data_IF_325081973492
#
_entry.id   IF_325081973492
#
_cell.length_a   1.000
_cell.length_b   1.000
_cell.length_c   1.000
_cell.angle_alpha   90.00
_cell.angle_beta   90.00
_cell.angle_gamma   90.00
#
_symmetry.space_group_name_H-M   'P 1'
#
loop_
_entity.id
_entity.type
_entity.pdbx_description
1 polymer ?
#
# COMPACT_ATOMS: atom_id res chain seq x y z
N UNK A 1 10.55 12.89 7.82
CA UNK A 1 10.08 12.90 6.00
C UNK A 1 9.05 11.73 5.97
N UNK A 2 7.92 11.87 5.45
CA UNK A 2 6.85 11.27 4.78
C UNK A 2 6.79 11.53 3.38
N UNK A 3 7.50 11.46 2.56
CA UNK A 3 7.89 10.97 1.12
C UNK A 3 9.36 11.19 1.01
N UNK A 4 9.76 10.39 0.21
CA UNK A 4 10.89 10.19 -0.43
C UNK A 4 12.01 10.81 -1.05
N UNK A 5 12.63 11.54 -0.75
CA UNK A 5 13.45 12.64 -1.13
C UNK A 5 14.28 12.01 -2.14
N UNK A 6 13.62 12.10 -3.41
CA UNK A 6 13.89 10.99 -4.83
C UNK A 6 13.69 12.35 -6.10
N UNK A 7 14.40 12.23 -7.28
CA UNK A 7 14.41 13.55 -8.42
C UNK A 7 13.02 13.03 -8.56
N UNK A 8 12.35 11.73 -8.61
CA UNK A 8 10.76 11.86 -9.56
C UNK A 8 10.22 12.37 -8.40
N UNK A 9 10.15 12.64 -7.04
CA UNK A 9 9.28 13.55 -6.37
C UNK A 9 9.15 15.17 -5.97
N UNK A 10 10.57 15.31 -6.32
CA UNK A 10 11.35 16.44 -6.03
C UNK A 10 12.42 17.28 -6.88
N UNK A 11 12.07 18.04 -7.12
CA UNK A 11 13.14 18.96 -8.06
C UNK A 11 14.64 18.92 -7.05
N UNK A 12 15.64 18.56 -8.04
CA UNK A 12 16.99 18.94 -7.32
C UNK A 12 17.18 20.23 -6.18
N UNK A 13 16.30 21.19 -6.72
CA UNK A 13 16.86 22.52 -5.63
C UNK A 13 15.90 21.85 -4.38
N UNK A 14 15.23 21.57 -4.43
CA UNK A 14 14.13 21.61 -3.38
C UNK A 14 14.92 20.00 -2.24
N UNK A 15 15.41 18.89 -2.93
CA UNK A 15 16.25 18.37 -2.30
C UNK A 15 17.25 18.99 -1.79
N UNK A 16 18.21 19.73 -2.50
CA UNK A 16 19.18 20.41 -1.93
C UNK A 16 19.19 21.21 -0.80
N UNK A 17 18.10 21.91 -0.75
CA UNK A 17 17.77 22.47 0.19
C UNK A 17 17.05 22.28 1.36
N UNK A 18 16.55 21.11 1.58
CA UNK A 18 15.94 20.01 2.84
C UNK A 18 17.13 19.83 3.01
N UNK A 19 18.42 19.35 2.39
CA UNK A 19 19.58 18.57 2.80
C UNK A 19 20.21 19.27 3.20
N UNK A 20 20.71 20.48 2.81
CA UNK A 20 21.88 22.03 3.78
C UNK A 20 20.78 22.63 4.76
N UNK A 21 19.51 22.76 4.81
CA UNK A 21 18.59 23.13 6.20
C UNK A 21 19.15 22.02 7.04
N UNK A 22 19.00 20.69 7.13
CA UNK A 22 19.38 19.91 8.04
C UNK A 22 20.66 19.99 8.39
N UNK A 23 21.34 20.29 7.71
CA UNK A 23 22.94 20.23 7.83
C UNK A 23 23.11 21.73 8.72
N UNK A 24 23.01 22.86 8.17
CA UNK A 24 22.89 23.79 8.53
C UNK A 24 22.42 23.81 10.00
N UNK A 25 21.22 23.36 10.02
CA UNK A 25 20.65 23.83 11.42
C UNK A 25 21.29 22.35 12.43
N UNK A 26 21.56 21.38 11.99
CA UNK A 26 21.69 20.10 12.95
C UNK A 26 20.47 20.08 13.28
N UNK A 27 19.53 19.91 12.20
CA UNK A 27 18.15 19.46 13.02
C UNK A 27 17.75 17.71 12.79
N UNK A 28 17.52 17.23 13.83
CA UNK A 28 17.03 16.04 13.88
C UNK A 28 15.70 15.25 13.21
N UNK A 29 16.08 14.43 12.38
CA UNK A 29 14.99 14.19 11.16
C UNK A 29 13.95 12.85 11.66
N UNK A 30 12.98 12.75 11.65
CA UNK A 30 12.01 11.69 11.46
C UNK A 30 11.80 10.90 10.21
N UNK A 31 12.13 9.92 9.76
CA UNK A 31 11.26 9.31 8.46
C UNK A 31 10.59 8.01 8.89
N UNK A 32 9.29 8.13 8.24
CA UNK A 32 8.40 6.95 8.18
C UNK A 32 8.45 5.69 7.42
N UNK A 33 9.69 4.98 7.20
CA UNK A 33 10.09 3.85 6.83
C UNK A 33 11.65 4.20 6.30
N UNK A 34 12.78 3.10 6.06
CA UNK A 34 14.04 3.07 6.04
C UNK A 34 14.03 3.17 5.04
N UNK A 35 13.07 2.99 3.99
CA UNK A 35 13.15 3.55 2.49
C UNK A 35 13.72 4.87 2.36
N UNK A 36 12.62 5.31 3.00
CA UNK A 36 12.69 7.32 3.52
C UNK A 36 14.05 7.39 4.03
N UNK A 37 14.12 6.99 4.67
CA UNK A 37 15.57 7.79 5.75
C UNK A 37 16.77 7.00 4.43
N UNK A 38 16.74 5.93 3.69
CA UNK A 38 18.17 6.08 2.56
C UNK A 38 17.77 6.71 1.19
N UNK A 39 16.68 6.81 1.08
CA UNK A 39 16.32 8.33 0.12
C UNK A 39 17.17 9.83 0.35
N UNK A 40 16.81 9.46 1.77
CA UNK A 40 17.24 11.18 2.76
C UNK A 40 19.35 10.99 2.76
N UNK A 41 19.43 9.53 3.14
CA UNK A 41 21.00 9.25 3.33
C UNK A 41 21.41 9.59 2.27
N UNK A 42 21.37 9.17 0.76
CA UNK A 42 21.38 9.03 -0.64
C UNK A 42 21.34 10.61 -1.05
N UNK A 43 20.66 11.62 -0.97
CA UNK A 43 20.43 12.63 -1.61
C UNK A 43 21.69 13.69 -0.25
N UNK A 44 22.46 12.95 0.58
CA UNK A 44 23.39 13.65 1.09
C UNK A 44 23.12 14.15 2.64
N UNK A 45 22.06 13.65 3.15
CA UNK A 45 21.37 13.29 4.43
C UNK A 45 22.52 12.88 5.05
N UNK A 46 22.67 13.19 6.57
CA UNK A 46 22.84 12.93 7.89
C UNK A 46 22.88 11.77 8.27
N UNK A 47 22.90 10.25 8.01
CA UNK A 47 22.59 9.45 9.07
C UNK A 47 21.98 9.27 10.16
N UNK A 48 23.40 9.79 10.92
CA UNK A 48 22.98 10.03 12.35
C UNK A 48 21.72 10.67 12.67
N UNK A 49 21.48 12.01 11.64
CA UNK A 49 20.36 12.98 12.21
C UNK A 49 19.15 11.82 11.63
N UNK A 50 19.15 11.23 10.92
CA UNK A 50 17.71 10.32 10.59
C UNK A 50 17.14 9.26 11.45
N UNK A 51 16.24 9.01 12.26
CA UNK A 51 15.85 8.02 12.61
C UNK A 51 14.64 7.64 12.56
N UNK A 52 14.40 6.16 12.35
CA UNK A 52 13.10 5.98 11.86
C UNK A 52 12.28 5.26 12.69
N UNK A 53 10.83 6.20 12.24
CA UNK A 53 9.78 5.54 13.23
C UNK A 53 8.77 5.32 12.32
N UNK A 54 8.26 3.89 12.01
CA UNK A 54 7.14 3.83 11.53
C UNK A 54 5.74 4.53 11.50
N UNK A 55 5.44 4.71 9.92
CA UNK A 55 3.62 5.37 9.99
C UNK A 55 2.79 4.41 10.91
N UNK A 56 1.79 5.21 10.80
CA UNK A 56 1.00 3.91 11.90
C UNK A 56 -0.83 4.56 11.13
N UNK A 57 -1.68 3.86 11.44
CA UNK A 57 -3.09 3.77 11.28
C UNK A 57 -3.71 3.57 12.36
N UNK A 58 -5.26 4.16 12.69
CA UNK A 58 -5.84 4.19 13.60
C UNK A 58 -6.59 2.96 13.36
N UNK A 59 -6.21 1.99 14.00
CA UNK A 59 -6.55 0.50 13.80
C UNK A 59 -8.03 0.07 14.78
N UNK A 60 -8.68 1.17 15.47
CA UNK A 60 -10.00 1.48 15.68
C UNK A 60 -11.05 1.64 14.89
N UNK A 61 -10.85 2.14 13.59
CA UNK A 61 -11.34 2.78 12.64
C UNK A 61 -11.61 1.22 12.02
N UNK A 62 -11.39 0.10 12.37
CA UNK A 62 -10.85 -1.77 11.70
C UNK A 62 -12.05 -2.40 12.48
N UNK A 63 -11.94 -2.23 13.74
CA UNK A 63 -12.59 -3.35 14.80
C UNK A 63 -14.13 -3.67 14.05
N UNK A 64 -14.86 -2.53 13.56
CA UNK A 64 -15.99 -3.18 13.45
C UNK A 64 -16.25 -3.71 11.75
N UNK A 65 -14.83 -4.55 11.16
CA UNK A 65 -14.98 -4.56 9.70
C UNK A 65 -15.24 -6.30 10.24
N UNK A 66 -16.07 -7.02 9.42
CA UNK A 66 -16.46 -8.72 9.89
C UNK A 66 -15.02 -9.61 9.09
N UNK A 67 -14.83 -10.65 9.63
CA UNK A 67 -14.05 -11.08 9.20
C UNK A 67 -13.96 -11.71 7.67
N UNK A 68 -12.69 -11.98 7.45
CA UNK A 68 -13.04 -12.47 5.70
C UNK A 68 -14.09 -13.74 5.20
N UNK A 69 -14.86 -13.44 4.19
CA UNK A 69 -15.43 -14.05 3.70
C UNK A 69 -15.14 -14.12 2.36
N UNK A 70 -14.71 -15.82 1.87
CA UNK A 70 -14.83 -16.07 0.68
C UNK A 70 -16.43 -17.09 0.11
N UNK A 71 -17.46 -16.60 0.67
CA UNK A 71 -18.62 -17.15 0.10
C UNK A 71 -19.16 -16.71 -1.27
N UNK A 72 -19.86 -17.67 -2.31
CA UNK A 72 -20.13 -17.38 -3.53
C UNK A 72 -19.36 -17.10 -4.73
N UNK A 73 -18.09 -17.94 -4.54
CA UNK A 73 -17.59 -18.39 -5.57
C UNK A 73 -16.64 -17.81 -6.12
N UNK A 74 -16.75 -16.52 -5.55
CA UNK A 74 -15.90 -15.16 -6.41
C UNK A 74 -14.87 -14.79 -5.56
N UNK A 75 -14.22 -14.30 -5.79
CA UNK A 75 -12.67 -13.75 -5.00
C UNK A 75 -13.19 -11.93 -5.18
N UNK A 76 -13.15 -11.81 -4.45
CA UNK A 76 -13.53 -10.23 -4.43
C UNK A 76 -12.51 -9.55 -4.06
N UNK A 77 -11.66 -8.32 -4.96
CA UNK A 77 -10.52 -7.97 -4.76
C UNK A 77 -10.52 -6.40 -4.79
N UNK A 78 -9.80 -5.49 -3.94
CA UNK A 78 -9.86 -4.81 -4.21
C UNK A 78 -8.73 -3.72 -4.42
N UNK A 79 -8.68 -2.55 -4.84
CA UNK A 79 -7.50 -1.96 -5.38
C UNK A 79 -7.95 -0.81 -5.15
N UNK A 80 -7.29 -0.19 -4.10
CA UNK A 80 -7.46 1.29 -3.22
C UNK A 80 -6.63 2.38 -3.65
N UNK A 81 -6.68 3.74 -3.89
CA UNK A 81 -5.68 5.08 -4.17
C UNK A 81 -5.91 5.84 -5.18
N UNK A 82 -5.51 6.91 -5.39
CA UNK A 82 -5.33 7.56 -6.61
C UNK A 82 -5.55 6.88 -7.73
N UNK A 83 -5.92 6.97 -8.80
CA UNK A 83 -5.99 6.38 -10.16
C UNK A 83 -4.87 7.58 -10.78
N UNK A 84 -3.69 6.53 -11.08
CA UNK A 84 -2.80 7.24 -11.50
C UNK A 84 -1.37 5.88 -11.86
N UNK A 85 -0.76 6.17 -13.33
CA UNK A 85 -0.13 5.41 -14.22
C UNK A 85 0.81 4.34 -12.82
N UNK A 86 1.73 5.20 -11.81
CA UNK A 86 2.26 4.33 -11.26
C UNK A 86 1.91 3.89 -10.12
N UNK A 87 0.60 3.96 -9.76
CA UNK A 87 -0.15 2.99 -9.03
C UNK A 87 -0.81 1.98 -9.41
N UNK A 88 -0.59 1.73 -10.71
CA UNK A 88 -0.23 0.37 -11.64
C UNK A 88 -1.75 -0.49 -11.53
N UNK A 89 -2.68 0.37 -11.16
CA UNK A 89 -4.57 -0.36 -11.84
C UNK A 89 -4.25 -1.18 -12.79
N UNK A 90 -3.80 -0.92 -13.99
CA UNK A 90 -3.79 -1.84 -15.01
C UNK A 90 -3.30 -2.86 -14.90
N UNK A 91 -1.91 -3.32 -14.22
CA UNK A 91 -1.47 -4.46 -13.59
C UNK A 91 -2.40 -5.65 -13.32
N UNK A 92 -3.42 -4.66 -12.09
CA UNK A 92 -4.69 -5.77 -11.88
C UNK A 92 -5.67 -6.06 -12.74
N UNK A 93 -6.01 -4.94 -13.43
CA UNK A 93 -7.16 -5.58 -14.14
C UNK A 93 -6.71 -6.69 -15.52
N UNK A 94 -5.31 -6.28 -16.32
CA UNK A 94 -4.64 -7.64 -17.56
C UNK A 94 -4.24 -8.61 -16.08
N UNK A 95 -4.13 -8.75 -15.03
CA UNK A 95 -3.46 -9.86 -14.16
C UNK A 95 -4.87 -10.36 -13.84
N UNK A 96 -6.11 -10.13 -14.28
CA UNK A 96 -7.52 -10.89 -13.51
C UNK A 96 -7.90 -10.93 -14.89
N UNK A 97 -7.48 -10.79 -16.14
CA UNK A 97 -8.15 -10.93 -17.37
C UNK A 97 -9.13 -12.22 -18.00
N UNK A 98 -8.20 -13.64 -17.21
CA UNK A 98 -8.71 -14.45 -18.05
C UNK A 98 -9.14 -15.52 -16.64
N UNK A 99 -9.16 -14.55 -15.21
CA UNK A 99 -9.67 -15.38 -13.69
C UNK A 99 -11.32 -15.17 -13.69
N UNK A 100 -12.43 -15.81 -14.11
CA UNK A 100 -13.59 -15.78 -14.39
C UNK A 100 -14.17 -15.78 -12.72
N UNK A 101 -13.36 -16.11 -12.21
CA UNK A 101 -14.14 -16.23 -10.40
C UNK A 101 -13.54 -14.82 -9.84
N UNK A 102 -13.10 -14.01 -10.20
CA UNK A 102 -12.54 -13.00 -9.83
C UNK A 102 -13.60 -11.40 -9.92
N UNK A 103 -14.02 -10.88 -8.81
CA UNK A 103 -14.38 -9.36 -9.03
C UNK A 103 -13.50 -8.64 -8.41
N UNK A 104 -13.85 -7.04 -9.38
CA UNK A 104 -12.44 -6.59 -8.76
C UNK A 104 -13.50 -5.12 -8.65
N UNK A 105 -13.01 -4.11 -7.80
CA UNK A 105 -13.40 -2.83 -7.46
C UNK A 105 -12.05 -1.91 -7.31
N UNK A 106 -12.65 -1.04 -7.95
CA UNK A 106 -10.91 0.10 -7.93
C UNK A 106 -12.11 1.32 -7.43
N UNK A 107 -11.23 2.02 -6.17
CA UNK A 107 -11.40 3.04 -5.80
C UNK A 107 -10.47 3.84 -5.51
N UNK A 108 -11.14 5.45 -6.26
CA UNK A 108 -10.44 6.08 -6.24
C UNK A 108 -10.89 7.21 -7.39
N UNK A 109 -9.77 8.48 -7.09
CA UNK A 109 -10.01 9.12 -8.21
C UNK A 109 -8.64 9.76 -9.22
N UNK A 110 -9.21 10.38 -10.53
CA UNK A 110 -8.21 10.76 -11.39
C UNK A 110 -8.04 11.89 -11.05
N UNK A 111 -7.09 12.43 -10.36
CA UNK A 111 -6.94 13.64 -10.25
C UNK A 111 -5.59 14.26 -10.83
N UNK A 112 -5.03 15.58 -10.94
CA UNK A 112 -4.15 16.15 -11.01
C UNK A 112 -3.81 16.14 -12.91
N UNK A 113 -4.83 15.62 -13.42
CA UNK A 113 -4.71 15.46 -14.43
C UNK A 113 -4.71 14.18 -15.51
N UNK A 114 -5.04 13.30 -14.46
CA UNK A 114 -4.79 11.56 -14.74
C UNK A 114 -6.18 11.05 -15.63
N UNK A 115 -7.01 11.87 -16.11
CA UNK A 115 -8.24 11.76 -16.99
C UNK A 115 -7.55 10.51 -17.93
N UNK A 116 -6.48 10.95 -19.18
CA UNK A 116 -6.34 9.68 -19.96
C UNK A 116 -6.37 9.04 -19.26
N UNK A 117 -5.23 8.16 -17.99
CA UNK A 117 -4.91 7.30 -17.88
C UNK A 117 -6.19 6.64 -17.07
N UNK A 118 -7.04 6.98 -16.72
CA UNK A 118 -8.59 6.84 -16.41
C UNK A 118 -9.49 6.24 -17.60
N UNK A 119 -9.36 6.54 -18.21
CA UNK A 119 -9.76 6.45 -19.65
C UNK A 119 -9.41 5.35 -20.38
N UNK A 120 -7.92 4.86 -19.93
CA UNK A 120 -7.16 4.03 -20.84
C UNK A 120 -7.40 2.48 -19.74
N UNK A 121 -7.72 2.99 -18.33
CA UNK A 121 -8.31 2.02 -17.99
C UNK A 121 -10.27 1.05 -18.01
N UNK A 122 -10.39 2.27 -18.49
CA UNK A 122 -12.24 1.76 -19.07
C UNK A 122 -11.86 1.24 -20.04
N UNK A 123 -10.94 1.79 -21.08
CA UNK A 123 -10.46 1.07 -22.39
C UNK A 123 -9.95 -0.56 -21.95
N UNK A 124 -9.32 -0.63 -21.25
CA UNK A 124 -8.56 -2.06 -20.55
C UNK A 124 -9.94 -3.06 -20.22
N UNK A 125 -10.82 -2.73 -19.93
CA UNK A 125 -11.60 -3.28 -19.12
C UNK A 125 -13.05 -3.64 -20.29
N UNK A 126 -13.14 -2.54 -21.52
CA UNK A 126 -14.02 -2.84 -22.45
C UNK A 126 -13.53 -4.07 -23.39
N UNK A 127 -12.04 -3.73 -23.62
CA UNK A 127 -10.68 -4.54 -24.66
C UNK A 127 -11.33 -6.20 -23.92
N UNK A 128 -11.46 -6.19 -22.52
CA UNK A 128 -10.95 -7.47 -22.31
C UNK A 128 -12.48 -7.95 -21.94
N UNK A 129 -13.61 -7.47 -22.40
CA UNK A 129 -14.86 -7.87 -21.86
C UNK A 129 -15.34 -8.30 -20.16
N UNK A 130 -14.87 -7.32 -19.37
CA UNK A 130 -14.86 -7.24 -17.90
C UNK A 130 -15.71 -6.66 -16.90
N UNK A 131 -16.67 -5.71 -18.01
CA UNK A 131 -17.40 -4.98 -17.72
C UNK A 131 -18.27 -5.25 -16.64
N UNK A 132 -18.41 -6.13 -16.73
CA UNK A 132 -19.74 -7.50 -15.67
C UNK A 132 -18.97 -7.66 -14.32
N UNK A 133 -17.87 -7.84 -14.20
CA UNK A 133 -17.09 -7.88 -13.01
C UNK A 133 -16.06 -7.01 -12.31
N UNK A 134 -15.81 -6.05 -13.24
CA UNK A 134 -14.92 -4.67 -12.45
C UNK A 134 -15.75 -3.12 -12.82
N UNK A 135 -15.58 -2.80 -11.53
CA UNK A 135 -16.50 -1.91 -11.34
C UNK A 135 -15.45 -0.44 -10.49
N UNK A 136 -15.74 0.64 -11.11
CA UNK A 136 -14.66 1.88 -10.50
C UNK A 136 -15.86 2.53 -9.62
N UNK A 137 -15.25 3.04 -8.60
CA UNK A 137 -15.78 3.38 -7.24
C UNK A 137 -15.43 4.64 -7.42
N UNK A 138 -15.73 5.89 -7.08
CA UNK A 138 -15.20 7.15 -6.87
C UNK A 138 -14.36 7.44 -5.49
N UNK A 139 -13.92 8.36 -5.48
CA UNK A 139 -12.71 8.75 -4.26
C UNK A 139 -13.65 8.64 -2.99
N UNK A 140 -13.38 7.79 -1.90
CA UNK A 140 -14.40 7.56 -0.59
C UNK A 140 -13.61 7.76 0.67
N UNK A 141 -13.89 8.95 1.80
CA UNK A 141 -13.56 9.21 2.84
C UNK A 141 -13.53 8.02 3.55
N UNK A 142 -14.48 7.14 3.85
CA UNK A 142 -15.06 5.99 4.24
C UNK A 142 -14.71 4.70 3.57
N UNK A 143 -13.94 4.03 4.28
CA UNK A 143 -13.07 2.56 3.15
C UNK A 143 -13.83 0.96 3.64
N UNK A 144 -14.24 1.94 4.51
CA UNK A 144 -14.98 0.85 5.26
C UNK A 144 -15.55 -0.41 4.73
N UNK A 145 -16.54 0.11 3.99
CA UNK A 145 -17.52 -0.76 3.23
C UNK A 145 -16.90 -1.16 2.08
N UNK A 146 -15.69 -0.81 1.46
CA UNK A 146 -14.76 -1.31 0.42
C UNK A 146 -14.40 -2.99 0.99
N UNK A 147 -13.80 -2.45 2.40
CA UNK A 147 -13.01 -3.55 2.98
C UNK A 147 -13.85 -4.24 3.11
N UNK A 148 -14.84 -4.14 3.92
CA UNK A 148 -16.00 -5.05 4.06
C UNK A 148 -16.75 -6.03 2.66
N UNK A 149 -16.65 -5.40 1.65
CA UNK A 149 -16.81 -6.25 0.62
C UNK A 149 -16.00 -7.31 0.01
N UNK A 150 -14.61 -6.72 0.12
CA UNK A 150 -13.45 -7.46 -0.46
C UNK A 150 -12.96 -8.79 0.51
N UNK A 151 -12.12 -9.70 -0.45
CA UNK A 151 -11.35 -10.65 0.46
C UNK A 151 -10.18 -10.36 0.73
N UNK A 152 -9.77 -10.17 -1.07
CA UNK A 152 -8.61 -10.15 -0.86
C UNK A 152 -8.27 -8.28 -1.63
N UNK A 153 -6.96 -7.77 -0.42
CA UNK A 153 -6.27 -6.21 -1.28
C UNK A 153 -5.35 -6.49 -1.88
N UNK A 154 -5.91 -5.53 -2.85
CA UNK A 154 -4.08 -5.42 -4.07
C UNK A 154 -3.65 -4.03 -3.80
N UNK A 155 -2.33 -3.87 -3.47
CA UNK A 155 -1.77 -2.72 -3.43
C UNK A 155 -0.42 -3.13 -4.77
N UNK A 156 -0.85 -2.16 -6.14
CA UNK A 156 -0.30 -2.47 -7.36
C UNK A 156 0.93 -1.54 -7.46
N UNK A 157 1.46 -0.31 -6.76
CA UNK A 157 2.55 0.71 -7.23
C UNK A 157 3.67 0.30 -8.12
N UNK A 158 3.61 0.32 -9.32
CA UNK A 158 5.38 0.14 -9.94
C UNK A 158 6.26 1.26 -9.59
N UNK A 159 6.17 1.95 -8.84
CA UNK A 159 7.05 3.31 -8.30
C UNK A 159 7.38 2.61 -6.81
N UNK A 160 8.29 2.61 -6.40
CA UNK A 160 8.81 3.01 -4.66
C UNK A 160 7.69 3.57 -4.07
N UNK A 161 6.77 3.10 -3.10
CA UNK A 161 5.74 3.95 -2.05
C UNK A 161 7.10 4.33 -1.04
N UNK A 162 6.68 5.46 -0.34
CA UNK A 162 7.49 5.88 0.84
C UNK A 162 7.40 5.01 2.06
N UNK A 163 6.03 4.42 2.63
CA UNK A 163 5.17 3.47 3.33
C UNK A 163 4.29 2.50 2.87
N UNK A 164 3.51 3.38 2.60
CA UNK A 164 2.09 2.08 1.86
C UNK A 164 0.81 1.93 3.38
N UNK A 165 0.50 3.14 3.42
CA UNK A 165 -0.43 3.06 4.61
C UNK A 165 -1.82 2.46 4.15
N UNK A 166 -1.82 2.30 2.84
CA UNK A 166 -2.97 1.20 2.53
C UNK A 166 -2.86 -0.15 2.44
N UNK A 167 -1.48 -0.65 2.66
CA UNK A 167 -1.29 -1.86 2.67
C UNK A 167 -1.71 -2.21 4.16
N UNK A 168 -1.29 -1.67 4.91
CA UNK A 168 -1.69 -1.51 6.34
C UNK A 168 -2.94 -1.43 6.89
N UNK A 169 -3.88 -0.76 6.42
CA UNK A 169 -5.50 -0.35 6.37
C UNK A 169 -5.97 -1.87 5.62
N UNK A 170 -5.78 -2.23 4.70
CA UNK A 170 -5.86 -3.99 4.17
C UNK A 170 -5.42 -4.96 4.98
N UNK A 171 -3.84 -4.82 6.13
CA UNK A 171 -3.84 -6.07 6.85
C UNK A 171 -4.86 -5.40 8.23
N UNK A 172 -5.30 -4.23 8.77
CA UNK A 172 -6.46 -4.18 9.55
C UNK A 172 -7.24 -4.62 9.65
N UNK A 173 -7.92 -4.64 8.15
CA UNK A 173 -9.28 -5.14 8.08
C UNK A 173 -9.52 -6.43 7.98
N UNK A 174 -8.11 -7.27 7.88
CA UNK A 174 -8.05 -8.62 8.07
C UNK A 174 -8.21 -9.10 6.82
N UNK A 175 -7.89 -8.55 5.58
CA UNK A 175 -8.02 -8.98 4.23
C UNK A 175 -6.58 -9.65 4.19
N UNK A 176 -6.27 -10.59 3.34
CA UNK A 176 -5.44 -11.10 2.27
C UNK A 176 -4.44 -9.95 1.54
N UNK A 177 -3.26 -9.63 2.23
CA UNK A 177 -2.94 -8.03 1.07
C UNK A 177 -1.77 -8.94 0.06
N UNK A 178 -2.17 -8.23 -0.86
CA UNK A 178 -1.03 -8.73 -2.30
C UNK A 178 -0.51 -7.26 -2.33
N UNK A 179 1.10 -6.99 -2.23
CA UNK A 179 1.41 -5.73 -2.58
C UNK A 179 2.98 -5.75 -3.26
N UNK A 180 3.07 -4.78 -3.76
CA UNK A 180 4.52 -4.66 -4.42
C UNK A 180 5.93 -4.72 -3.66
N UNK A 181 6.61 -5.53 -3.79
CA UNK A 181 7.88 -5.60 -2.89
C UNK A 181 8.93 -4.41 -3.85
N UNK A 182 8.28 -3.50 -3.28
CA UNK A 182 8.82 -1.89 -3.50
C UNK A 182 9.11 -0.64 -2.36
N UNK A 183 9.60 0.12 -2.30
CA UNK A 183 10.07 1.36 -1.67
C UNK A 183 9.69 0.95 0.56
N UNK A 184 8.96 1.37 1.11
CA UNK A 184 8.66 0.90 2.49
C UNK A 184 8.18 -0.28 2.41
N UNK A 185 6.74 -0.88 1.85
CA UNK A 185 5.95 -1.80 1.70
C UNK A 185 6.59 -2.96 2.19
N UNK A 186 7.92 -3.65 2.01
CA UNK A 186 8.32 -4.80 2.56
C UNK A 186 8.77 -4.51 3.60
N UNK A 187 9.06 -3.42 4.42
CA UNK A 187 8.77 -3.34 5.88
C UNK A 187 7.46 -3.66 6.46
N UNK A 188 6.82 -3.72 6.06
CA UNK A 188 5.11 -3.90 5.96
C UNK A 188 4.97 -5.39 6.43
N UNK A 189 4.90 -5.85 5.22
CA UNK A 189 5.44 -7.05 4.67
C UNK A 189 5.98 -7.81 4.94
N UNK A 190 7.05 -8.26 5.79
CA UNK A 190 8.39 -8.76 5.69
C UNK A 190 8.35 -10.29 5.96
N UNK A 191 7.48 -10.63 5.90
CA UNK A 191 6.86 -12.12 5.46
C UNK A 191 5.95 -12.80 5.20
N UNK A 192 6.37 -14.24 4.27
CA UNK A 192 4.96 -14.37 3.64
C UNK A 192 3.73 -14.98 4.48
N UNK A 193 3.89 -15.03 5.87
CA UNK A 193 3.14 -15.08 6.87
C UNK A 193 2.05 -14.14 7.39
N UNK A 194 2.26 -12.62 6.74
CA UNK A 194 1.38 -11.87 7.07
C UNK A 194 0.96 -11.09 5.64
N UNK A 195 1.50 -11.38 4.71
CA UNK A 195 0.90 -11.13 2.83
C UNK A 195 1.68 -11.55 1.95
N UNK A 196 1.82 -11.20 0.66
CA UNK A 196 2.51 -12.05 0.22
C UNK A 196 2.61 -10.55 -1.08
N UNK A 197 3.91 -10.75 -1.38
CA UNK A 197 5.23 -9.55 -1.86
C UNK A 197 5.34 -9.81 -3.06
N UNK A 198 5.20 -9.26 -4.25
CA UNK A 198 5.19 -9.70 -5.92
C UNK A 198 5.68 -8.22 -6.22
N UNK A 199 6.93 -8.57 -7.45
CA UNK A 199 7.77 -7.28 -7.76
C UNK A 199 6.90 -6.52 -8.39
N UNK A 200 6.90 -5.21 -8.62
CA UNK A 200 6.41 -4.01 -9.16
C UNK A 200 6.36 -4.38 -11.14
N UNK A 201 4.80 -4.50 -11.42
CA UNK A 201 4.65 -4.40 -12.64
C UNK A 201 4.83 -6.01 -13.11
N UNK A 202 5.29 -6.84 -12.48
CA UNK A 202 4.83 -8.73 -12.41
C UNK A 202 3.27 -9.06 -12.53
N UNK A 203 2.58 -8.63 -13.89
CA UNK A 203 1.80 -9.55 -14.13
C UNK A 203 1.07 -11.05 -13.80
N UNK A 204 2.15 -11.91 -14.24
CA UNK A 204 2.06 -13.21 -14.36
C UNK A 204 2.60 -13.35 -12.53
N UNK A 205 2.99 -12.80 -12.06
CA UNK A 205 3.53 -12.95 -10.49
C UNK A 205 1.54 -12.79 -9.90
N UNK A 206 1.53 -11.79 -10.30
CA UNK A 206 0.28 -11.00 -9.46
C UNK A 206 -1.07 -12.04 -9.96
N UNK A 207 -1.25 -12.26 -10.93
CA UNK A 207 -1.94 -13.33 -11.14
C UNK A 207 -1.94 -15.06 -10.92
N UNK A 208 -0.68 -15.38 -10.56
CA UNK A 208 0.16 -16.90 -9.87
C UNK A 208 -0.83 -15.89 -8.35
N UNK A 209 -0.50 -15.07 -7.82
CA UNK A 209 -0.88 -15.10 -6.45
C UNK A 209 -2.35 -15.20 -6.13
N UNK A 210 -3.30 -14.29 -7.13
CA UNK A 210 -4.67 -14.35 -7.07
C UNK A 210 -5.38 -16.21 -6.99
N UNK A 211 -4.75 -16.68 -8.11
CA UNK A 211 -5.19 -18.23 -8.29
C UNK A 211 -4.67 -18.95 -6.85
N UNK A 212 -3.50 -19.11 -6.20
CA UNK A 212 -2.85 -19.45 -5.41
C UNK A 212 -4.26 -19.36 -4.14
N UNK A 213 -4.39 -18.04 -3.59
CA UNK A 213 -5.43 -17.31 -2.95
C UNK A 213 -6.75 -18.17 -3.07
N UNK A 214 -7.30 -18.33 -4.54
CA UNK A 214 -8.25 -18.98 -4.81
C UNK A 214 -8.60 -20.47 -4.47
N UNK A 215 -7.72 -21.18 -4.57
CA UNK A 215 -7.35 -22.35 -4.50
C UNK A 215 -7.39 -23.30 -3.10
N UNK A 216 -6.77 -22.18 -2.12
CA UNK A 216 -6.49 -22.33 -0.90
C UNK A 216 -6.68 -21.30 0.23
N UNK A 217 -7.58 -21.23 0.19
CA UNK A 217 -8.77 -19.95 0.68
C UNK A 217 -8.79 -20.55 2.23
N UNK A 218 -8.58 -21.62 3.23
CA UNK A 218 -8.23 -21.88 4.44
C UNK A 218 -6.85 -21.26 4.88
N UNK A 219 -5.86 -21.05 4.01
CA UNK A 219 -4.24 -21.17 3.96
C UNK A 219 -4.67 -19.76 4.17
N UNK A 220 -5.44 -18.72 3.39
CA UNK A 220 -5.16 -17.41 3.09
C UNK A 220 -5.62 -16.76 4.50
N UNK A 221 -6.83 -17.10 4.68
CA UNK A 221 -7.49 -16.58 5.91
C UNK A 221 -6.05 -16.87 7.48
N UNK A 222 -5.42 -17.99 7.02
CA UNK A 222 -4.31 -17.69 8.22
C UNK A 222 -3.76 -16.45 8.05
N UNK A 223 -3.37 -16.72 6.67
CA UNK A 223 -2.19 -15.20 6.41
C UNK A 223 -2.78 -13.93 7.09
N UNK A 224 -4.32 -13.75 6.14
CA UNK A 224 -4.85 -12.60 6.37
C UNK A 224 -5.08 -12.38 8.24
N UNK A 225 -5.10 -13.37 8.83
CA UNK A 225 -5.56 -12.83 10.45
C UNK A 225 -4.42 -12.58 10.90
N UNK A 226 -2.69 -12.84 10.62
CA UNK A 226 -1.77 -12.94 11.15
C UNK A 226 -1.24 -11.78 10.83
N UNK A 227 -1.57 -11.54 9.67
CA UNK A 227 -0.92 -9.66 8.98
C UNK A 227 -2.23 -9.07 9.60
N UNK A 228 -3.34 -8.89 10.20
CA UNK A 228 -4.23 -8.17 10.68
C UNK A 228 -3.52 -8.25 12.40
N UNK A 229 -3.10 -9.02 13.01
CA UNK A 229 -2.39 -8.81 14.45
C UNK A 229 -0.99 -8.55 14.21
N UNK A 230 -0.20 -8.40 13.31
CA UNK A 230 1.07 -7.36 13.22
C UNK A 230 0.73 -6.08 12.73
N UNK A 231 -0.22 -5.83 11.85
CA UNK A 231 -0.41 -4.68 11.83
C UNK A 231 -1.08 -4.09 12.91
N UNK A 232 -1.89 -4.38 14.03
CA UNK A 232 -1.96 -4.03 15.12
C UNK A 232 -1.17 -3.37 16.33
N UNK A 233 -0.27 -4.68 15.83
CA UNK A 233 1.19 -5.03 16.98
C UNK A 233 2.01 -3.76 16.62
N UNK A 234 2.63 -3.16 15.18
CA UNK A 234 3.49 -2.71 14.78
C UNK A 234 2.95 -1.61 14.67
N UNK A 235 2.24 -1.16 13.51
CA UNK A 235 1.56 0.34 12.93
C UNK A 235 0.33 0.83 13.56
N UNK A 236 -0.17 0.46 14.51
CA UNK A 236 -1.14 1.19 15.71
C UNK A 236 -1.08 2.27 16.03
N UNK A 237 -1.73 3.21 16.31
CA UNK A 237 -1.08 4.56 16.75
C UNK A 237 -1.02 4.68 18.21
N UNK A 238 -1.10 3.64 19.11
CA UNK A 238 -0.28 3.95 20.30
C UNK A 238 0.83 3.56 20.30
N UNK A 239 1.14 2.37 19.36
CA UNK A 239 2.95 1.94 19.02
C UNK A 239 3.84 3.06 18.67
N UNK A 240 2.99 4.55 17.71
CA UNK A 240 3.59 5.47 17.06
C UNK A 240 3.90 6.19 18.22
N UNK A 241 2.85 6.70 18.86
CA UNK A 241 2.94 7.31 20.28
C UNK A 241 3.83 7.27 21.01
N UNK A 242 4.34 5.70 21.22
CA UNK A 242 4.80 4.97 22.22
C UNK A 242 6.85 5.39 21.90
N UNK A 243 7.00 5.35 20.38
CA UNK A 243 7.84 5.51 19.44
C UNK A 243 8.59 6.93 19.54
N UNK A 244 7.56 8.11 19.28
CA UNK A 244 7.49 8.98 19.28
C UNK A 244 8.72 9.98 20.83
N UNK A 245 7.16 9.48 22.00
CA UNK A 245 7.73 9.99 23.11
C UNK A 245 9.30 9.48 23.85
N UNK A 246 9.42 8.04 22.94
CA UNK A 246 10.64 7.55 23.79
C UNK A 246 12.18 8.15 22.81
N UNK A 247 11.69 8.76 21.48
CA UNK A 247 12.58 9.20 20.92
C UNK A 247 13.10 10.99 21.45
N UNK A 248 12.17 11.35 21.94
CA UNK A 248 11.82 12.67 21.88
C UNK A 248 12.73 13.05 23.79
N UNK A 249 12.35 11.84 24.56
CA UNK A 249 13.28 11.65 26.04
C UNK A 249 14.83 11.08 25.66
N UNK A 250 15.26 10.59 24.57
CA UNK A 250 16.16 10.42 24.12
C UNK A 250 17.03 12.00 23.53
N UNK A 251 16.21 12.99 23.16
CA UNK A 251 17.23 13.98 22.81
C UNK A 251 17.42 14.94 23.85
N UNK A 252 17.39 14.72 24.96
CA UNK A 252 17.27 15.26 26.57
C UNK A 252 19.10 14.77 26.88
#
# INVERSE_FOLDING_TARGET
LRDALTKDNFSPIVIKTVINFTKIFHTNVIANSSYTKECFVSSGGNSKQCTVILNAVNSNEFLDISEINFHGGYLNILSLGRISPWKGQHIVIEAIKDLEFVKLRIVGSANFGEDDYFNYLKKLVSDYNLQHRVEFCPFSLDIKEHLSWCSVFIHSSTSPEPFGRVVVEGMLAGRVVIATDSGGVPEIINNESYGILVPPGDITRLNKAINDIYLDKDKYKVVANKGKDKAIKDFSLPVLYTNITSYLNNLK
#
